data_IF_899162331870
#
_entry.id   IF_899162331870
#
_cell.length_a   1.000
_cell.length_b   1.000
_cell.length_c   1.000
_cell.angle_alpha   90.00
_cell.angle_beta   90.00
_cell.angle_gamma   90.00
#
_symmetry.space_group_name_H-M   'P 1'
#
loop_
_entity.id
_entity.type
_entity.pdbx_description
1 polymer ?
#
# COMPACT_ATOMS: atom_id res chain seq x y z
N UNK A 1 31.36 -16.98 -31.68
CA UNK A 1 30.78 -15.37 -31.39
C UNK A 1 30.88 -14.64 -32.84
N UNK A 2 32.18 -14.09 -33.10
CA UNK A 2 32.05 -13.36 -34.18
C UNK A 2 31.98 -14.46 -35.76
N UNK A 3 32.08 -15.66 -35.71
CA UNK A 3 31.84 -16.74 -36.11
C UNK A 3 29.95 -17.56 -36.53
N UNK A 4 28.94 -17.47 -35.64
CA UNK A 4 28.00 -17.13 -35.44
C UNK A 4 27.43 -15.97 -36.15
N UNK A 5 27.83 -14.61 -35.79
CA UNK A 5 27.67 -13.54 -36.60
C UNK A 5 27.76 -13.47 -38.04
N UNK A 6 28.93 -13.82 -38.44
CA UNK A 6 29.47 -14.09 -40.35
C UNK A 6 28.29 -15.46 -41.13
N UNK A 7 28.24 -16.52 -40.03
CA UNK A 7 27.24 -17.72 -40.58
C UNK A 7 25.43 -17.08 -40.03
N UNK A 8 24.90 -16.77 -39.42
CA UNK A 8 23.94 -16.70 -39.03
C UNK A 8 23.50 -15.35 -39.62
N UNK A 9 23.82 -14.42 -40.49
CA UNK A 9 23.85 -12.85 -40.09
C UNK A 9 23.12 -12.49 -38.68
N UNK A 10 23.97 -13.07 -37.56
CA UNK A 10 22.94 -12.69 -36.14
C UNK A 10 23.39 -11.49 -36.03
N UNK A 11 22.68 -10.51 -35.96
CA UNK A 11 23.02 -9.20 -35.20
C UNK A 11 23.84 -8.93 -33.82
N UNK A 12 24.88 -8.25 -33.43
CA UNK A 12 25.70 -8.04 -32.46
C UNK A 12 24.76 -7.96 -30.82
N UNK A 13 23.75 -6.77 -31.54
CA UNK A 13 22.82 -6.22 -30.30
C UNK A 13 21.68 -7.03 -29.30
N UNK A 14 21.98 -8.44 -30.43
CA UNK A 14 21.36 -9.94 -29.62
C UNK A 14 21.81 -10.03 -28.36
N UNK A 15 23.01 -10.34 -28.14
CA UNK A 15 23.76 -10.86 -26.97
C UNK A 15 24.39 -10.06 -26.24
N UNK A 16 24.84 -8.93 -27.00
CA UNK A 16 25.64 -7.70 -26.21
C UNK A 16 24.57 -7.24 -24.87
N UNK A 17 24.40 -7.80 -23.47
CA UNK A 17 24.06 -7.26 -22.27
C UNK A 17 24.41 -6.24 -22.09
N UNK A 18 25.18 -4.96 -22.82
CA UNK A 18 25.60 -3.87 -22.56
C UNK A 18 24.82 -2.99 -23.69
N UNK A 19 24.44 -3.56 -24.51
CA UNK A 19 23.54 -2.76 -25.49
C UNK A 19 22.26 -2.79 -24.93
N UNK A 20 21.59 -1.52 -25.30
CA UNK A 20 20.55 -1.56 -24.33
C UNK A 20 19.07 -1.90 -24.90
N UNK A 21 19.51 -2.91 -25.81
CA UNK A 21 18.66 -3.96 -26.53
C UNK A 21 17.85 -5.00 -25.06
N UNK A 22 18.71 -5.26 -24.21
CA UNK A 22 17.95 -5.96 -22.50
C UNK A 22 17.32 -4.99 -21.52
N UNK A 23 17.19 -4.03 -22.05
CA UNK A 23 16.24 -2.91 -21.20
C UNK A 23 14.95 -3.34 -21.62
N UNK A 24 15.12 -3.18 -23.13
CA UNK A 24 13.74 -3.06 -23.35
C UNK A 24 12.65 -3.94 -23.40
N UNK A 25 11.24 -3.79 -22.85
CA UNK A 25 10.39 -4.75 -22.25
C UNK A 25 10.05 -5.82 -23.40
N UNK A 26 10.17 -5.58 -24.94
CA UNK A 26 10.44 -6.32 -25.97
C UNK A 26 10.41 -5.35 -27.16
N UNK A 27 11.05 -6.29 -28.37
CA UNK A 27 11.30 -6.01 -29.92
C UNK A 27 11.13 -7.25 -30.51
N UNK A 28 10.57 -6.50 -31.82
CA UNK A 28 10.75 -7.55 -33.05
C UNK A 28 11.36 -7.37 -34.71
N UNK A 29 12.30 -8.04 -34.98
CA UNK A 29 12.97 -7.18 -36.81
C UNK A 29 13.09 -8.68 -37.01
N UNK A 30 13.04 -8.01 -38.61
CA UNK A 30 13.21 -8.69 -39.38
C UNK A 30 13.92 -8.47 -40.48
N UNK A 31 14.88 -9.51 -40.99
CA UNK A 31 15.60 -8.83 -42.06
C UNK A 31 16.23 -10.30 -43.32
N UNK A 32 16.04 -9.78 -44.65
CA UNK A 32 16.13 -10.76 -45.39
C UNK A 32 17.80 -10.37 -46.34
N UNK A 33 18.29 -11.05 -45.34
CA UNK A 33 19.91 -11.17 -46.02
C UNK A 33 20.04 -11.83 -47.27
N UNK A 34 20.83 -10.87 -48.21
CA UNK A 34 21.20 -11.33 -49.92
C UNK A 34 21.54 -13.08 -49.32
N UNK A 35 21.40 -13.81 -50.51
CA UNK A 35 21.46 -14.92 -50.36
C UNK A 35 23.01 -15.09 -51.15
N UNK A 36 24.08 -16.25 -51.11
CA UNK A 36 24.92 -15.90 -51.45
C UNK A 36 24.95 -17.24 -53.18
N UNK A 37 24.01 -17.65 -52.77
CA UNK A 37 23.39 -18.99 -53.66
C UNK A 37 22.50 -18.08 -54.71
N UNK A 38 22.46 -18.43 -56.07
CA UNK A 38 21.28 -17.67 -56.95
C UNK A 38 19.58 -18.74 -56.96
N UNK A 39 18.70 -17.88 -56.10
CA UNK A 39 17.60 -18.59 -56.38
C UNK A 39 17.00 -19.40 -54.73
N UNK A 40 18.10 -19.37 -54.24
CA UNK A 40 17.61 -19.59 -52.01
C UNK A 40 17.55 -18.50 -52.21
N UNK A 41 16.46 -18.40 -50.82
CA UNK A 41 15.76 -16.77 -50.23
C UNK A 41 16.56 -17.13 -48.44
N UNK A 42 17.21 -16.64 -47.97
CA UNK A 42 17.51 -16.55 -46.23
C UNK A 42 16.52 -15.72 -45.57
N UNK A 43 15.58 -16.04 -44.87
CA UNK A 43 14.88 -15.15 -44.01
C UNK A 43 15.45 -15.34 -42.31
N UNK A 44 15.81 -14.38 -42.13
CA UNK A 44 16.43 -13.59 -40.35
C UNK A 44 15.34 -12.75 -39.41
N UNK A 45 14.94 -13.40 -38.22
CA UNK A 45 14.21 -12.70 -37.42
C UNK A 45 14.47 -12.66 -35.94
N UNK A 46 14.72 -12.09 -34.93
CA UNK A 46 14.57 -11.90 -34.15
C UNK A 46 13.32 -11.43 -33.28
N UNK A 47 13.55 -11.62 -31.64
CA UNK A 47 12.30 -11.33 -31.15
C UNK A 47 12.63 -11.10 -29.62
N UNK A 48 12.37 -10.04 -28.54
CA UNK A 48 12.65 -10.16 -27.79
C UNK A 48 11.68 -10.60 -26.99
N UNK A 49 11.39 -10.83 -25.21
CA UNK A 49 10.24 -11.04 -24.54
C UNK A 49 10.17 -10.66 -23.12
N UNK A 50 9.92 -9.96 -22.50
CA UNK A 50 10.17 -9.36 -21.14
C UNK A 50 9.06 -9.65 -19.85
N UNK A 51 8.87 -10.54 -19.34
CA UNK A 51 8.02 -10.61 -18.22
C UNK A 51 8.46 -10.52 -16.86
N UNK A 52 7.30 -9.95 -16.01
CA UNK A 52 7.38 -10.55 -14.45
C UNK A 52 7.31 -11.82 -13.93
N UNK A 53 7.69 -13.07 -13.53
CA UNK A 53 7.40 -13.92 -12.56
C UNK A 53 6.97 -13.80 -11.28
N UNK A 54 5.78 -13.44 -10.82
CA UNK A 54 5.08 -13.49 -9.93
C UNK A 54 5.07 -14.70 -8.41
N UNK A 55 5.75 -14.46 -7.86
CA UNK A 55 5.59 -16.05 -7.10
C UNK A 55 4.71 -15.71 -5.70
N UNK A 56 3.72 -16.41 -5.34
CA UNK A 56 3.04 -16.62 -4.17
C UNK A 56 3.83 -17.03 -3.15
N UNK A 57 5.10 -16.02 -2.53
CA UNK A 57 6.24 -16.81 -1.24
C UNK A 57 4.96 -17.45 -0.48
N UNK A 58 5.38 -18.35 0.05
CA UNK A 58 5.30 -18.99 1.43
C UNK A 58 5.82 -18.68 2.60
N UNK A 59 6.99 -17.86 2.35
CA UNK A 59 7.60 -16.88 3.73
C UNK A 59 6.99 -15.30 3.22
N UNK A 60 6.10 -14.87 4.40
CA UNK A 60 5.25 -13.66 4.81
C UNK A 60 5.78 -12.06 4.27
N UNK A 61 7.02 -12.24 3.45
CA UNK A 61 7.87 -10.87 3.60
C UNK A 61 8.27 -10.43 1.92
N UNK A 62 7.79 -10.88 1.24
CA UNK A 62 7.44 -10.58 0.01
C UNK A 62 7.19 -11.15 -1.57
N UNK A 63 6.19 -10.96 -2.28
CA UNK A 63 6.07 -12.06 -2.99
C UNK A 63 7.38 -11.74 -3.88
N UNK A 64 7.94 -12.62 -4.29
CA UNK A 64 9.61 -12.97 -5.49
C UNK A 64 8.69 -12.70 -6.65
N UNK A 65 9.25 -11.32 -7.15
CA UNK A 65 8.78 -10.52 -8.38
C UNK A 65 10.34 -10.58 -9.09
N UNK A 66 10.84 -11.25 -10.05
CA UNK A 66 11.69 -11.40 -10.67
C UNK A 66 11.35 -11.13 -11.78
N UNK A 67 12.28 -10.99 -12.78
CA UNK A 67 12.00 -10.31 -14.01
C UNK A 67 12.82 -11.77 -14.83
N UNK A 68 12.18 -11.47 -16.13
CA UNK A 68 12.47 -13.21 -16.84
C UNK A 68 12.52 -12.61 -18.38
N UNK A 69 13.72 -13.04 -18.90
CA UNK A 69 13.68 -12.38 -20.52
C UNK A 69 13.96 -13.63 -21.41
N UNK A 70 13.16 -13.44 -22.47
CA UNK A 70 13.16 -14.67 -23.28
C UNK A 70 13.92 -14.04 -24.88
N UNK A 71 15.36 -14.28 -25.36
CA UNK A 71 15.46 -14.02 -26.69
C UNK A 71 14.95 -14.67 -27.70
N UNK A 72 14.45 -14.70 -28.77
CA UNK A 72 14.53 -15.89 -29.80
C UNK A 72 15.39 -15.31 -31.24
N UNK A 73 15.87 -15.91 -31.70
CA UNK A 73 15.82 -15.99 -32.99
C UNK A 73 16.31 -17.03 -33.78
N UNK A 74 16.02 -16.83 -34.72
CA UNK A 74 15.35 -17.77 -36.54
C UNK A 74 16.24 -17.31 -37.63
N UNK A 75 16.96 -18.27 -38.04
CA UNK A 75 17.23 -18.60 -39.35
C UNK A 75 16.36 -19.41 -39.93
N UNK A 76 16.30 -19.29 -41.27
CA UNK A 76 15.73 -19.92 -42.22
C UNK A 76 16.23 -19.49 -43.57
N UNK A 77 16.24 -20.75 -44.29
CA UNK A 77 16.56 -21.37 -45.74
C UNK A 77 15.09 -21.76 -46.46
N UNK A 78 15.50 -21.23 -47.46
CA UNK A 78 14.43 -22.07 -48.65
C UNK A 78 14.94 -23.18 -48.86
N UNK A 79 16.16 -23.73 -48.59
CA UNK A 79 16.82 -25.39 -48.82
C UNK A 79 16.06 -26.32 -48.09
N UNK A 80 15.10 -25.57 -46.87
CA UNK A 80 14.64 -26.55 -45.48
C UNK A 80 15.30 -26.79 -44.20
N UNK A 81 16.47 -25.86 -44.35
CA UNK A 81 17.47 -25.35 -43.02
C UNK A 81 16.93 -24.39 -42.01
N UNK A 82 16.78 -24.45 -41.13
CA UNK A 82 16.04 -24.19 -39.69
C UNK A 82 16.87 -23.80 -38.85
N UNK A 83 17.33 -23.07 -37.88
CA UNK A 83 18.14 -22.64 -37.08
C UNK A 83 17.43 -21.60 -35.98
N UNK A 84 17.55 -22.02 -34.99
CA UNK A 84 16.71 -21.45 -33.71
C UNK A 84 17.46 -21.03 -32.72
N UNK A 85 17.61 -20.24 -32.09
CA UNK A 85 18.68 -20.31 -30.97
C UNK A 85 17.70 -18.98 -29.68
N UNK A 86 17.63 -19.68 -28.74
CA UNK A 86 17.16 -19.66 -27.64
C UNK A 86 17.91 -18.52 -26.30
N UNK A 87 17.76 -17.55 -26.20
CA UNK A 87 17.97 -16.87 -24.94
C UNK A 87 17.24 -17.07 -23.80
N UNK A 88 16.69 -18.25 -22.80
CA UNK A 88 15.95 -18.04 -21.85
C UNK A 88 16.59 -17.97 -20.10
N UNK A 89 15.89 -17.16 -19.12
CA UNK A 89 16.70 -17.77 -18.04
C UNK A 89 16.31 -19.06 -17.29
N UNK A 90 15.22 -19.34 -17.90
CA UNK A 90 14.16 -20.32 -17.29
C UNK A 90 14.26 -21.61 -17.75
N UNK A 91 14.88 -22.35 -17.28
CA UNK A 91 15.55 -23.81 -18.10
C UNK A 91 14.24 -24.86 -18.21
N UNK A 92 12.99 -25.03 -17.01
CA UNK A 92 12.23 -25.93 -17.35
C UNK A 92 11.70 -25.27 -18.43
N UNK A 93 11.07 -24.02 -18.76
CA UNK A 93 10.22 -23.27 -20.26
C UNK A 93 11.33 -24.09 -21.20
N UNK A 94 12.73 -23.69 -21.08
CA UNK A 94 13.48 -24.02 -22.46
C UNK A 94 13.29 -25.50 -22.61
N UNK A 95 13.55 -26.25 -21.90
CA UNK A 95 13.43 -27.74 -21.59
C UNK A 95 12.14 -28.48 -22.25
N UNK A 96 11.04 -27.35 -22.05
CA UNK A 96 9.38 -28.00 -23.06
C UNK A 96 9.48 -26.91 -24.09
N UNK A 97 10.10 -25.99 -24.47
CA UNK A 97 10.07 -25.68 -25.74
C UNK A 97 10.85 -26.49 -26.54
N UNK A 98 12.29 -26.74 -26.11
CA UNK A 98 13.11 -27.65 -26.85
C UNK A 98 12.65 -28.96 -27.43
N UNK A 99 11.91 -29.99 -26.48
CA UNK A 99 10.74 -30.75 -26.77
C UNK A 99 9.84 -30.45 -27.68
N UNK A 100 8.95 -29.68 -27.34
CA UNK A 100 7.74 -29.21 -28.54
C UNK A 100 8.47 -29.28 -29.66
N UNK A 101 9.58 -28.07 -30.01
CA UNK A 101 10.17 -28.02 -31.15
C UNK A 101 11.20 -29.17 -31.89
N UNK A 102 11.26 -29.97 -30.82
CA UNK A 102 11.90 -31.24 -31.87
C UNK A 102 10.89 -32.12 -32.28
N UNK A 103 9.37 -32.20 -31.83
CA UNK A 103 8.77 -32.84 -32.01
C UNK A 103 8.19 -32.95 -34.18
N UNK A 104 8.14 -34.10 -34.74
CA UNK A 104 7.92 -33.99 -36.45
C UNK A 104 7.27 -33.04 -36.86
N UNK A 105 6.13 -32.87 -36.25
CA UNK A 105 5.03 -32.05 -36.85
C UNK A 105 5.66 -30.47 -36.53
N UNK A 106 6.13 -30.43 -35.66
CA UNK A 106 6.73 -29.20 -35.32
C UNK A 106 8.00 -28.65 -36.32
N UNK A 107 8.62 -29.63 -36.43
CA UNK A 107 9.94 -29.37 -37.61
C UNK A 107 9.56 -29.45 -38.86
N UNK A 108 8.24 -29.66 -39.36
CA UNK A 108 8.14 -29.97 -40.81
C UNK A 108 7.62 -28.90 -40.96
N UNK A 109 6.74 -27.67 -39.96
CA UNK A 109 5.86 -26.99 -39.75
C UNK A 109 7.14 -25.43 -39.82
N UNK A 110 8.61 -25.80 -39.40
CA UNK A 110 9.56 -24.94 -39.47
C UNK A 110 9.94 -24.68 -40.66
N UNK A 111 9.91 -25.86 -41.02
CA UNK A 111 11.29 -26.00 -42.48
C UNK A 111 10.33 -25.17 -43.34
N UNK A 112 8.64 -25.56 -43.38
CA UNK A 112 7.79 -24.98 -44.41
C UNK A 112 7.50 -23.28 -43.98
N UNK A 113 7.82 -22.99 -43.24
CA UNK A 113 7.40 -21.50 -42.93
C UNK A 113 8.18 -21.08 -41.70
N UNK A 114 9.21 -19.90 -42.27
CA UNK A 114 10.16 -19.13 -40.76
C UNK A 114 9.45 -18.72 -39.57
N UNK A 115 8.25 -18.48 -39.55
CA UNK A 115 7.58 -18.21 -38.77
C UNK A 115 6.47 -18.89 -37.98
N UNK A 116 6.63 -20.26 -38.08
CA UNK A 116 5.65 -21.18 -37.85
C UNK A 116 6.77 -21.77 -36.48
N UNK A 117 8.10 -21.17 -36.06
CA UNK A 117 8.68 -21.63 -34.68
C UNK A 117 8.44 -20.61 -34.02
N UNK A 118 8.37 -19.43 -34.10
CA UNK A 118 7.56 -18.05 -33.40
C UNK A 118 6.10 -17.98 -33.04
N UNK A 119 5.38 -18.65 -33.85
CA UNK A 119 4.07 -19.28 -33.65
C UNK A 119 3.94 -20.34 -32.25
N UNK A 120 4.86 -21.39 -32.73
CA UNK A 120 4.83 -22.31 -31.14
C UNK A 120 5.96 -21.57 -29.95
N UNK A 121 6.16 -20.81 -30.22
CA UNK A 121 7.04 -20.04 -29.06
C UNK A 121 5.84 -18.92 -28.26
N UNK A 122 5.16 -18.26 -29.11
CA UNK A 122 4.06 -17.15 -28.50
C UNK A 122 3.31 -17.98 -27.97
N UNK A 123 2.62 -19.04 -28.30
CA UNK A 123 1.48 -20.10 -28.32
C UNK A 123 2.29 -20.42 -26.05
N UNK A 124 3.55 -20.83 -26.45
CA UNK A 124 4.25 -21.13 -24.98
C UNK A 124 4.16 -19.80 -24.01
N UNK A 125 4.37 -18.60 -24.52
CA UNK A 125 4.50 -17.07 -24.02
C UNK A 125 2.84 -16.57 -23.36
N UNK A 126 1.73 -16.82 -23.97
CA UNK A 126 0.31 -17.09 -23.91
C UNK A 126 0.56 -17.53 -22.47
N UNK A 127 0.75 -18.66 -21.99
CA UNK A 127 0.87 -19.81 -20.80
C UNK A 127 1.59 -19.08 -19.59
N UNK A 128 2.27 -18.30 -19.98
CA UNK A 128 3.55 -17.49 -18.73
C UNK A 128 2.91 -16.62 -18.57
N UNK A 129 2.19 -15.32 -19.32
CA UNK A 129 1.62 -14.41 -19.08
C UNK A 129 0.32 -14.64 -18.26
N UNK A 130 -0.39 -15.81 -18.66
CA UNK A 130 -1.74 -16.03 -18.40
C UNK A 130 -1.27 -16.15 -16.72
N UNK A 131 -0.40 -17.11 -16.76
CA UNK A 131 -0.37 -17.63 -15.00
C UNK A 131 0.42 -16.44 -14.69
N UNK A 132 0.85 -15.03 -14.91
CA UNK A 132 1.21 -14.50 -14.24
C UNK A 132 -0.04 -12.94 -13.86
N UNK A 133 -0.90 -13.32 -14.82
CA UNK A 133 -2.14 -12.70 -14.88
C UNK A 133 -3.10 -13.40 -13.34
N UNK A 134 -3.23 -14.59 -14.01
CA UNK A 134 -3.82 -14.92 -12.19
C UNK A 134 -3.00 -15.02 -11.19
N UNK A 135 -1.80 -14.95 -10.63
CA UNK A 135 -1.28 -15.00 -9.51
C UNK A 135 -1.66 -13.57 -9.31
N UNK A 136 -2.13 -12.46 -10.12
CA UNK A 136 -2.20 -10.84 -9.80
C UNK A 136 -3.76 -10.65 -9.08
N UNK A 137 -4.49 -11.76 -10.29
CA UNK A 137 -5.72 -11.70 -9.61
C UNK A 137 -5.92 -12.65 -8.09
N UNK A 138 -5.07 -13.12 -8.39
CA UNK A 138 -5.39 -13.65 -6.49
C UNK A 138 -4.81 -12.69 -5.62
N UNK A 139 -3.80 -11.99 -6.07
CA UNK A 139 -3.54 -10.41 -5.03
C UNK A 139 -4.86 -9.98 -4.68
N UNK A 140 -5.60 -9.36 -5.68
CA UNK A 140 -6.62 -8.52 -5.66
C UNK A 140 -8.04 -8.92 -5.02
N UNK A 141 -7.94 -10.31 -4.89
CA UNK A 141 -9.09 -11.04 -4.24
C UNK A 141 -8.27 -11.49 -3.32
N UNK A 142 -7.17 -11.11 -2.84
CA UNK A 142 -7.10 -11.37 -1.25
C UNK A 142 -7.36 -10.22 -0.41
N UNK A 143 -6.86 -8.89 -1.54
CA UNK A 143 -7.59 -7.60 -0.48
C UNK A 143 -8.90 -7.43 -0.57
N UNK A 144 -9.57 -7.66 -1.55
CA UNK A 144 -11.03 -7.94 -1.81
C UNK A 144 -11.75 -8.41 -0.89
N UNK A 145 -10.93 -10.02 -0.23
CA UNK A 145 -11.47 -10.90 0.96
C UNK A 145 -11.54 -9.62 2.12
N UNK A 146 -10.56 -9.13 2.25
CA UNK A 146 -9.87 -8.47 3.78
C UNK A 146 -11.10 -7.56 4.21
N UNK A 147 -11.21 -7.22 3.08
CA UNK A 147 -12.48 -5.49 2.91
C UNK A 147 -13.77 -6.55 3.61
N UNK A 148 -14.39 -7.44 2.74
CA UNK A 148 -15.43 -7.76 2.70
C UNK A 148 -15.49 -8.34 3.95
N UNK A 149 -14.79 -8.78 4.91
CA UNK A 149 -15.11 -10.11 6.28
C UNK A 149 -14.70 -9.53 7.18
N UNK A 150 -13.98 -8.08 7.19
CA UNK A 150 -13.52 -7.22 7.84
C UNK A 150 -12.71 -8.11 8.89
N UNK A 151 -11.82 -8.62 8.34
CA UNK A 151 -10.61 -9.03 8.70
C UNK A 151 -9.47 -7.92 8.51
N UNK A 152 -9.54 -7.43 10.22
CA UNK A 152 -8.60 -6.64 10.81
C UNK A 152 -7.28 -7.16 10.78
N UNK A 153 -6.30 -7.24 10.50
CA UNK A 153 -4.66 -7.31 10.21
C UNK A 153 -3.96 -6.62 11.17
N UNK A 154 -4.35 -7.24 12.39
CA UNK A 154 -3.32 -5.95 13.24
C UNK A 154 -2.40 -6.42 13.04
N UNK A 155 -0.89 -5.59 12.89
CA UNK A 155 0.09 -5.31 13.02
C UNK A 155 1.23 -5.77 12.42
N UNK A 156 1.16 -7.41 11.68
CA UNK A 156 2.04 -8.44 11.21
C UNK A 156 2.26 -8.41 9.52
N UNK A 157 2.97 -7.55 8.83
CA UNK A 157 3.49 -8.26 7.84
C UNK A 157 2.32 -8.69 6.29
N UNK A 158 1.75 -7.66 6.22
CA UNK A 158 0.82 -7.79 5.22
C UNK A 158 1.51 -6.90 4.32
N UNK A 159 2.53 -7.14 2.28
CA UNK A 159 3.33 -6.34 1.41
C UNK A 159 2.07 -4.82 1.63
N UNK A 160 3.05 -4.17 1.64
CA UNK A 160 2.47 -2.56 1.16
C UNK A 160 1.87 -2.96 -0.30
N UNK A 161 0.33 -2.25 0.27
CA UNK A 161 -0.87 -2.73 -0.91
C UNK A 161 -0.41 -1.56 -1.85
N UNK A 162 0.83 -0.06 -1.58
CA UNK A 162 1.37 0.50 -2.48
C UNK A 162 2.10 0.32 -3.59
N UNK A 163 2.80 -0.83 -3.30
CA UNK A 163 3.69 -1.72 -4.30
C UNK A 163 3.29 -1.87 -5.38
N UNK A 164 2.15 -2.78 -5.40
CA UNK A 164 1.34 -3.64 -6.07
C UNK A 164 0.78 -2.87 -7.35
N UNK A 165 0.04 -1.87 -7.37
CA UNK A 165 -0.17 -1.34 -8.73
C UNK A 165 0.76 -1.10 -9.62
N UNK A 166 2.34 -0.70 -8.88
CA UNK A 166 3.25 -0.28 -9.59
C UNK A 166 3.94 -1.58 -11.00
N UNK A 167 4.03 -2.84 -9.86
CA UNK A 167 3.94 -4.15 -10.30
C UNK A 167 2.90 -4.13 -11.61
N UNK A 168 1.61 -4.46 -11.40
CA UNK A 168 0.58 -4.75 -12.16
C UNK A 168 1.11 -3.76 -12.91
N UNK A 169 0.87 -2.46 -13.09
CA UNK A 169 1.10 -1.39 -14.54
C UNK A 169 2.45 -2.14 -15.11
N UNK A 170 3.41 -2.97 -14.76
CA UNK A 170 4.76 -2.98 -15.42
C UNK A 170 4.07 -4.25 -16.32
N UNK A 171 3.25 -5.80 -15.79
CA UNK A 171 2.60 -6.54 -16.06
C UNK A 171 1.74 -6.32 -17.70
N UNK A 172 1.33 -4.49 -17.52
CA UNK A 172 0.33 -4.75 -18.27
C UNK A 172 1.14 -3.66 -19.69
N UNK A 173 2.33 -3.23 -18.76
CA UNK A 173 3.91 -2.44 -20.36
C UNK A 173 3.64 -3.79 -21.17
N UNK A 174 4.50 -4.87 -20.26
CA UNK A 174 4.74 -6.10 -21.08
C UNK A 174 3.91 -6.89 -21.65
N UNK A 175 2.94 -6.80 -21.59
CA UNK A 175 1.74 -7.39 -22.23
C UNK A 175 1.53 -6.76 -23.75
N UNK A 176 1.55 -5.19 -23.14
CA UNK A 176 1.08 -4.42 -24.45
C UNK A 176 2.26 -4.32 -25.86
N UNK A 177 3.58 -4.19 -25.00
CA UNK A 177 4.48 -4.29 -26.16
C UNK A 177 4.37 -5.82 -26.47
N UNK A 178 3.93 -7.23 -25.85
CA UNK A 178 4.23 -8.34 -26.79
C UNK A 178 3.12 -8.61 -27.36
N UNK A 179 2.03 -7.47 -27.43
CA UNK A 179 0.92 -7.59 -28.51
C UNK A 179 1.35 -6.30 -29.49
N UNK A 180 2.55 -5.81 -29.50
CA UNK A 180 2.85 -4.84 -30.75
C UNK A 180 3.96 -5.65 -31.46
N UNK A 181 4.70 -6.94 -30.20
CA UNK A 181 5.77 -7.87 -31.22
C UNK A 181 4.63 -8.24 -32.07
N UNK A 182 3.85 -8.89 -31.59
CA UNK A 182 3.19 -10.24 -32.25
C UNK A 182 2.43 -9.49 -33.73
N UNK A 183 1.71 -8.12 -33.30
CA UNK A 183 1.23 -7.31 -34.48
C UNK A 183 2.52 -6.98 -36.22
N UNK A 184 3.87 -6.92 -35.12
CA UNK A 184 5.03 -6.90 -36.04
C UNK A 184 5.35 -7.89 -37.31
N UNK A 185 4.99 -9.51 -36.45
CA UNK A 185 5.33 -10.35 -36.72
C UNK A 185 4.35 -10.28 -38.03
N UNK A 186 3.33 -10.36 -37.23
CA UNK A 186 1.69 -10.56 -38.53
C UNK A 186 2.02 -10.01 -39.56
N UNK A 187 2.27 -8.35 -39.88
CA UNK A 187 2.40 -7.76 -40.57
C UNK A 187 3.94 -8.21 -41.60
N UNK A 188 5.04 -8.23 -41.14
CA UNK A 188 6.21 -9.08 -41.94
C UNK A 188 5.88 -10.14 -42.39
N UNK A 189 5.10 -11.26 -41.72
CA UNK A 189 4.57 -12.18 -42.05
C UNK A 189 3.61 -12.26 -43.14
N UNK A 190 2.87 -11.50 -43.30
CA UNK A 190 1.81 -11.31 -44.48
C UNK A 190 2.22 -10.32 -45.81
N UNK A 191 3.68 -9.43 -45.45
CA UNK A 191 4.46 -9.17 -46.28
C UNK A 191 4.91 -10.51 -47.27
N UNK A 192 5.84 -11.25 -46.05
CA UNK A 192 6.47 -12.22 -46.71
C UNK A 192 5.52 -13.19 -47.69
N UNK A 193 4.42 -13.42 -47.41
CA UNK A 193 3.15 -14.17 -48.31
C UNK A 193 3.04 -13.61 -49.69
N UNK A 194 2.86 -12.18 -49.68
CA UNK A 194 2.54 -11.75 -50.52
C UNK A 194 4.00 -11.74 -51.62
N UNK A 195 5.31 -11.28 -51.40
CA UNK A 195 6.64 -11.92 -51.98
C UNK A 195 6.27 -13.00 -52.72
N UNK A 196 6.63 -13.95 -51.73
CA UNK A 196 6.49 -15.41 -51.93
C UNK A 196 5.17 -16.03 -52.92
N UNK A 197 4.44 -15.52 -53.28
CA UNK A 197 2.95 -15.97 -53.42
C UNK A 197 3.45 -15.70 -55.25
N UNK A 198 4.13 -14.33 -55.34
CA UNK A 198 4.82 -13.87 -56.72
C UNK A 198 5.49 -15.12 -57.43
N UNK A 199 6.47 -16.03 -56.32
CA UNK A 199 7.47 -17.02 -56.80
C UNK A 199 6.70 -18.71 -56.51
N UNK A 200 5.69 -18.98 -56.29
CA UNK A 200 4.98 -20.43 -56.09
C UNK A 200 5.96 -21.23 -55.45
N UNK A 201 6.73 -21.10 -54.46
CA UNK A 201 7.62 -21.92 -53.82
C UNK A 201 6.88 -22.63 -52.30
N UNK A 202 5.59 -21.59 -52.02
CA UNK A 202 5.87 -22.22 -50.37
C UNK A 202 4.46 -22.96 -49.72
N UNK A 203 4.04 -23.47 -49.09
CA UNK A 203 3.33 -24.48 -49.32
C UNK A 203 1.69 -23.72 -48.43
N UNK A 204 0.72 -23.40 -49.45
CA UNK A 204 -0.27 -22.57 -48.86
C UNK A 204 -0.31 -23.16 -47.65
N UNK A 205 -0.78 -24.59 -47.17
CA UNK A 205 -1.52 -24.54 -45.79
C UNK A 205 -0.77 -24.37 -44.88
N UNK A 206 0.52 -24.83 -44.78
CA UNK A 206 1.19 -24.01 -43.93
C UNK A 206 1.23 -22.75 -43.19
N UNK A 207 0.97 -22.27 -44.66
CA UNK A 207 1.04 -20.55 -44.34
C UNK A 207 0.15 -19.86 -43.63
N UNK A 208 -1.17 -21.26 -44.01
CA UNK A 208 -1.88 -20.43 -43.46
C UNK A 208 -2.42 -20.88 -41.83
N UNK A 209 -1.93 -21.45 -41.57
CA UNK A 209 -2.49 -22.38 -40.60
C UNK A 209 -1.22 -21.37 -39.28
N UNK A 210 0.06 -20.97 -39.79
CA UNK A 210 1.15 -20.15 -39.09
C UNK A 210 0.15 -18.85 -38.69
N UNK A 211 -0.35 -18.24 -40.11
CA UNK A 211 -0.93 -16.87 -39.65
C UNK A 211 -2.06 -17.05 -38.73
N UNK A 212 -2.84 -17.99 -38.99
CA UNK A 212 -4.30 -17.98 -38.19
C UNK A 212 -3.15 -18.58 -36.36
N UNK A 213 -2.16 -19.26 -36.38
CA UNK A 213 -1.63 -19.38 -34.19
C UNK A 213 -1.46 -17.86 -34.41
N UNK A 214 -0.41 -17.08 -35.48
CA UNK A 214 -0.46 -15.83 -35.01
C UNK A 214 -1.12 -14.96 -34.14
N UNK A 215 -2.26 -14.81 -35.50
CA UNK A 215 -3.71 -13.93 -35.20
C UNK A 215 -4.46 -14.44 -33.68
N UNK A 216 -4.43 -15.71 -33.45
CA UNK A 216 -4.78 -16.47 -32.34
C UNK A 216 -4.38 -16.13 -30.94
N UNK A 217 -2.62 -15.75 -31.44
CA UNK A 217 -2.08 -15.37 -30.00
C UNK A 217 -2.10 -13.88 -29.79
N UNK A 218 -2.29 -13.39 -30.66
CA UNK A 218 -2.66 -11.83 -31.18
C UNK A 218 -3.60 -11.90 -30.01
N UNK A 219 -4.78 -12.10 -30.37
CA UNK A 219 -6.16 -11.85 -29.93
C UNK A 219 -6.12 -12.41 -28.28
N UNK A 220 -5.46 -13.40 -27.77
CA UNK A 220 -5.22 -14.12 -26.28
C UNK A 220 -4.35 -13.20 -25.89
N UNK A 221 -3.41 -12.53 -26.68
CA UNK A 221 -2.39 -11.33 -25.82
C UNK A 221 -3.60 -10.15 -25.14
N UNK A 222 -4.49 -9.81 -26.11
CA UNK A 222 -5.46 -8.36 -26.36
C UNK A 222 -5.91 -8.90 -25.21
N UNK A 223 -6.74 -10.17 -24.83
CA UNK A 223 -7.15 -10.48 -23.90
C UNK A 223 -6.74 -10.24 -22.22
N UNK A 224 -5.97 -10.57 -22.18
CA UNK A 224 -4.66 -10.66 -21.34
C UNK A 224 -4.57 -9.27 -20.86
N UNK A 225 -4.51 -8.44 -21.92
CA UNK A 225 -4.00 -6.92 -21.56
C UNK A 225 -5.44 -6.11 -21.19
N UNK A 226 -6.82 -6.65 -21.47
CA UNK A 226 -7.73 -6.41 -21.13
C UNK A 226 -8.14 -6.91 -19.41
N UNK A 227 -7.54 -7.92 -19.63
CA UNK A 227 -7.89 -8.78 -18.19
C UNK A 227 -6.91 -7.36 -17.07
N UNK A 228 -5.38 -7.45 -17.64
CA UNK A 228 -4.39 -6.85 -16.76
C UNK A 228 -4.82 -5.13 -16.04
N UNK A 229 -5.25 -4.56 -17.39
CA UNK A 229 -6.20 -3.38 -17.34
C UNK A 229 -7.35 -2.98 -16.27
N UNK A 230 -8.32 -4.36 -16.30
CA UNK A 230 -9.50 -4.36 -14.97
C UNK A 230 -8.69 -4.45 -13.54
N UNK A 231 -7.66 -5.33 -13.72
CA UNK A 231 -7.09 -5.75 -12.36
C UNK A 231 -6.37 -4.19 -12.07
N UNK A 232 -5.54 -3.52 -12.57
CA UNK A 232 -4.95 -2.26 -12.12
C UNK A 232 -5.73 -1.79 -12.20
N UNK A 233 -6.68 -1.32 -12.49
CA UNK A 233 -7.83 -0.25 -11.91
C UNK A 233 -8.50 -0.65 -10.75
N UNK A 234 -9.17 -1.98 -10.35
CA UNK A 234 -9.32 -2.76 -8.96
C UNK A 234 -8.12 -2.45 -8.44
N UNK A 235 -7.00 -2.53 -8.32
CA UNK A 235 -5.73 -2.53 -7.35
C UNK A 235 -5.59 -1.42 -6.94
N UNK A 236 -5.66 0.10 -7.89
CA UNK A 236 -5.81 0.97 -7.47
C UNK A 236 -6.95 1.28 -6.78
N UNK A 237 -7.81 0.82 -6.96
CA UNK A 237 -9.22 1.34 -6.40
C UNK A 237 -9.24 1.31 -4.66
N UNK A 238 -9.21 -0.20 -4.62
CA UNK A 238 -8.19 -0.35 -2.95
C UNK A 238 -7.24 -0.09 -2.64
N UNK A 239 -6.27 -0.33 -2.94
CA UNK A 239 -5.39 0.69 -2.35
C UNK A 239 -5.60 2.20 -2.09
N UNK A 240 -6.36 3.23 -2.78
CA UNK A 240 -6.84 4.40 -2.74
C UNK A 240 -8.06 4.18 -1.16
N UNK A 241 -9.06 3.03 -1.25
CA UNK A 241 -9.85 3.11 -0.68
C UNK A 241 -8.78 2.76 1.02
N UNK A 242 -7.74 1.79 1.05
CA UNK A 242 -6.96 1.66 2.43
C UNK A 242 -6.64 3.07 2.90
N UNK A 243 -5.63 3.94 1.89
CA UNK A 243 -5.61 5.20 2.51
C UNK A 243 -6.16 5.68 2.68
N UNK A 244 -7.60 5.82 2.35
CA UNK A 244 -9.23 6.48 3.23
C UNK A 244 -9.22 5.71 4.80
N UNK A 245 -9.32 4.52 4.53
CA UNK A 245 -9.54 4.25 5.87
C UNK A 245 -8.58 4.35 7.05
N UNK A 246 -7.26 4.02 6.89
CA UNK A 246 -6.06 4.63 7.66
C UNK A 246 -6.29 6.38 7.90
N UNK A 247 -6.62 6.65 6.69
CA UNK A 247 -6.65 8.66 7.67
C UNK A 247 -7.96 8.70 7.77
N UNK A 248 -8.95 7.78 7.70
CA UNK A 248 -9.78 8.10 8.81
C UNK A 248 -10.34 7.56 10.35
N UNK A 249 -9.22 6.30 10.47
CA UNK A 249 -8.55 6.19 11.60
C UNK A 249 -7.75 7.34 12.55
N UNK A 250 -6.83 7.31 11.66
CA UNK A 250 -5.78 8.63 12.08
C UNK A 250 -6.73 9.89 13.21
N UNK A 251 -7.55 10.24 11.79
CA UNK A 251 -8.66 11.45 12.33
C UNK A 251 -9.05 11.15 13.64
N UNK A 252 -9.68 10.25 13.61
CA UNK A 252 -10.66 9.43 14.98
C UNK A 252 -9.25 9.38 16.32
N UNK A 253 -8.41 8.69 15.91
CA UNK A 253 -7.47 8.61 17.14
C UNK A 253 -6.79 10.50 17.21
N UNK A 254 -6.61 11.04 16.22
CA UNK A 254 -6.17 12.51 16.75
C UNK A 254 -7.70 13.63 17.62
N UNK A 255 -8.78 12.80 17.00
CA UNK A 255 -9.95 13.74 17.29
C UNK A 255 -9.84 13.42 18.70
N UNK A 256 -9.73 12.56 18.95
CA UNK A 256 -9.73 11.47 20.82
C UNK A 256 -8.80 12.21 21.44
N UNK A 257 -7.28 12.08 21.04
CA UNK A 257 -6.34 12.72 21.69
C UNK A 257 -6.49 14.56 21.83
N UNK A 258 -7.10 14.77 20.81
CA UNK A 258 -8.05 16.00 21.35
C UNK A 258 -8.70 16.43 22.51
N UNK A 259 -9.63 15.30 22.42
CA UNK A 259 -11.03 15.34 23.47
C UNK A 259 -10.09 14.89 24.73
N UNK A 260 -9.22 13.99 25.15
CA UNK A 260 -8.01 13.57 25.94
C UNK A 260 -7.04 15.20 26.70
N UNK A 261 -6.67 15.47 25.74
CA UNK A 261 -5.97 16.82 25.61
C UNK A 261 -6.99 17.88 26.18
N UNK A 262 -7.85 18.10 25.44
CA UNK A 262 -8.96 19.20 26.32
C UNK A 262 -9.38 18.84 27.89
N UNK A 263 -9.78 17.59 28.16
CA UNK A 263 -9.89 17.57 29.79
C UNK A 263 -8.38 17.33 30.45
N UNK A 264 -8.02 17.13 30.07
CA UNK A 264 -6.29 17.66 30.91
C UNK A 264 -6.09 18.86 31.20
N UNK A 265 -6.53 19.47 30.20
CA UNK A 265 -6.42 21.01 29.88
C UNK A 265 -7.56 21.78 31.37
N UNK A 266 -8.02 21.28 31.41
CA UNK A 266 -9.42 21.58 32.24
C UNK A 266 -8.81 20.78 33.66
N UNK A 267 -7.76 19.57 33.81
CA UNK A 267 -7.25 19.51 35.07
C UNK A 267 -6.07 20.65 35.44
N UNK A 268 -5.18 20.67 34.52
CA UNK A 268 -3.97 22.21 34.36
C UNK A 268 -4.58 23.45 35.08
N UNK A 269 -6.03 23.47 34.07
CA UNK A 269 -6.45 25.18 34.42
C UNK A 269 -7.12 25.14 36.11
N UNK A 270 -7.45 23.75 36.39
CA UNK A 270 -7.92 24.04 38.07
C UNK A 270 -6.51 24.03 38.92
N UNK A 271 -5.67 22.99 38.57
CA UNK A 271 -4.65 23.11 39.36
C UNK A 271 -3.66 24.62 39.33
N UNK A 272 -3.76 25.49 38.24
CA UNK A 272 -3.15 26.71 38.07
C UNK A 272 -3.69 27.32 38.88
N UNK A 273 -5.43 27.93 39.06
CA UNK A 273 -6.21 28.50 39.67
C UNK A 273 -5.78 28.26 41.44
N UNK A 274 -5.58 27.12 41.87
CA UNK A 274 -5.12 26.91 42.98
C UNK A 274 -4.25 27.07 43.48
N UNK A 275 -3.02 27.29 42.52
CA UNK A 275 -1.90 27.90 42.62
C UNK A 275 -1.74 29.56 42.95
N UNK A 276 -2.46 30.22 42.27
CA UNK A 276 -2.90 31.83 42.09
C UNK A 276 -3.44 32.12 43.47
N UNK A 277 -4.02 31.20 43.94
CA UNK A 277 -4.63 30.96 45.75
C UNK A 277 -3.89 31.38 46.33
N UNK A 278 -2.92 30.01 46.24
CA UNK A 278 -2.51 29.00 47.62
C UNK A 278 -1.15 29.92 47.65
N UNK A 279 -0.77 30.41 46.37
CA UNK A 279 0.98 30.65 46.66
C UNK A 279 0.90 32.78 47.32
N UNK A 280 -0.19 33.89 47.01
CA UNK A 280 0.00 34.77 48.10
C UNK A 280 0.11 34.57 49.25
N UNK A 281 -1.02 33.73 49.60
CA UNK A 281 -1.46 33.14 50.58
C UNK A 281 -0.31 32.80 51.76
N UNK A 282 0.39 31.09 50.79
CA UNK A 282 1.53 31.02 51.96
C UNK A 282 2.92 31.93 51.51
N UNK A 283 2.70 32.64 51.04
CA UNK A 283 3.75 33.91 51.18
C UNK A 283 3.63 34.95 51.78
N UNK A 284 2.59 35.15 52.35
CA UNK A 284 1.94 35.90 53.85
C UNK A 284 1.92 35.09 54.97
N UNK A 285 2.15 33.84 54.30
CA UNK A 285 1.78 32.85 55.93
C UNK A 285 3.74 33.05 56.38
N UNK A 286 4.74 32.92 55.41
CA UNK A 286 6.07 33.03 55.45
C UNK A 286 6.72 34.12 56.00
N UNK A 287 6.14 35.39 55.11
CA UNK A 287 6.74 36.89 55.68
C UNK A 287 6.49 36.73 57.29
N UNK A 288 5.21 36.51 57.71
CA UNK A 288 4.82 37.04 58.92
C UNK A 288 5.50 35.99 59.76
N UNK A 289 5.93 34.66 59.22
CA UNK A 289 6.39 33.88 60.53
C UNK A 289 5.31 33.04 61.29
N UNK A 290 4.53 33.09 61.10
CA UNK A 290 3.31 33.62 62.04
C UNK A 290 2.49 31.54 61.79
N UNK A 291 2.56 31.05 62.65
CA UNK A 291 1.67 29.55 63.06
C UNK A 291 0.47 30.26 63.55
N UNK A 292 -0.51 30.84 62.99
CA UNK A 292 -1.56 31.45 63.36
C UNK A 292 -2.81 30.48 63.94
N UNK A 293 -2.06 29.11 63.52
CA UNK A 293 -2.74 27.64 64.83
C UNK A 293 -1.83 27.44 65.39
N UNK A 294 -2.43 27.01 66.51
CA UNK A 294 -1.09 26.36 67.73
C UNK A 294 -2.42 25.26 68.75
N UNK A 295 -1.55 24.24 68.47
CA UNK A 295 -2.65 22.96 69.49
C UNK A 295 -1.40 23.02 70.76
N UNK A 296 -2.30 23.31 71.49
CA UNK A 296 -1.64 23.37 72.95
C UNK A 296 -2.61 22.15 74.02
N UNK A 297 -2.06 21.67 74.40
CA UNK A 297 -2.32 20.25 75.34
C UNK A 297 -3.19 21.01 76.68
N UNK A 298 -4.43 20.90 76.94
CA UNK A 298 -4.92 21.33 78.23
C UNK A 298 -4.34 21.33 79.37
N UNK A 299 -2.59 20.72 79.73
CA UNK A 299 -2.27 20.83 80.84
C UNK A 299 -1.85 22.39 81.25
N UNK A 300 -1.81 22.55 80.36
CA UNK A 300 -1.26 24.17 80.72
C UNK A 300 -2.05 25.14 81.16
N UNK A 301 -3.77 24.53 80.87
CA UNK A 301 -5.09 25.55 81.46
C UNK A 301 -4.73 26.13 83.09
N UNK A 302 -4.36 26.91 83.43
CA UNK A 302 -4.47 27.24 84.69
C UNK A 302 -5.74 28.40 85.20
N UNK A 303 -6.76 27.20 85.34
CA UNK A 303 -7.93 28.08 86.15
C UNK A 303 -8.83 29.39 85.39
N UNK A 304 -9.25 29.02 84.53
CA UNK A 304 -10.25 30.06 84.17
C UNK A 304 -11.39 29.65 83.12
N UNK A 305 -12.67 29.29 83.81
CA UNK A 305 -14.07 28.67 83.62
C UNK A 305 -14.60 29.48 82.42
N UNK A 306 -14.44 28.71 81.10
CA UNK A 306 -15.09 29.41 80.18
C UNK A 306 -14.97 27.78 78.87
N UNK A 307 -15.94 28.00 78.67
CA UNK A 307 -16.57 26.80 77.52
C UNK A 307 -15.25 26.62 76.66
N UNK A 308 -15.34 24.67 76.69
CA UNK A 308 -14.30 24.38 75.13
C UNK A 308 -14.42 25.43 74.14
N UNK A 309 -13.67 25.77 73.21
CA UNK A 309 -13.95 26.23 72.01
C UNK A 309 -13.46 25.24 71.12
N UNK A 310 -14.52 25.38 69.95
CA UNK A 310 -15.10 24.21 69.13
C UNK A 310 -13.67 23.34 68.90
N UNK A 311 -14.23 22.06 68.69
CA UNK A 311 -13.49 21.05 68.05
C UNK A 311 -12.05 20.14 69.22
N UNK A 312 -12.33 19.65 70.43
CA UNK A 312 -11.63 18.58 70.86
C UNK A 312 -11.37 17.21 70.35
N UNK A 313 -9.93 16.72 69.97
CA UNK A 313 -9.42 15.83 69.88
C UNK A 313 -8.78 14.68 70.60
N UNK A 314 -9.15 13.64 71.02
CA UNK A 314 -8.35 13.11 71.62
C UNK A 314 -7.65 12.01 71.26
N UNK A 315 -6.19 12.19 71.36
CA UNK A 315 -5.35 11.58 70.69
C UNK A 315 -4.61 10.71 72.28
N UNK A 316 -4.46 9.93 72.61
CA UNK A 316 -3.58 8.97 73.65
C UNK A 316 -4.35 10.08 75.40
N UNK A 317 -5.09 10.05 75.59
CA UNK A 317 -5.98 10.38 76.99
C UNK A 317 -5.22 12.11 77.17
N UNK A 318 -4.72 12.87 76.23
CA UNK A 318 -4.78 14.58 76.12
C UNK A 318 -5.30 15.05 75.41
N UNK A 319 -6.14 15.81 75.97
CA UNK A 319 -7.12 17.17 75.45
C UNK A 319 -6.76 18.11 74.74
N UNK A 320 -6.65 17.99 73.29
CA UNK A 320 -5.65 19.38 72.51
C UNK A 320 -6.91 20.10 71.99
N UNK A 321 -6.63 21.66 72.28
CA UNK A 321 -7.25 22.57 71.80
C UNK A 321 -6.59 23.87 71.08
N UNK A 322 -7.48 24.34 69.77
CA UNK A 322 -6.80 25.27 69.04
C UNK A 322 -6.80 26.71 69.65
N UNK A 323 -6.00 27.08 69.28
CA UNK A 323 -5.91 28.50 69.94
C UNK A 323 -5.69 28.93 68.32
N UNK A 324 -6.45 30.27 67.77
CA UNK A 324 -6.28 31.20 66.95
C UNK A 324 -5.69 32.07 67.24
N UNK A 325 -4.55 32.71 66.43
CA UNK A 325 -3.84 34.04 67.32
C UNK A 325 -5.14 35.46 66.91
N UNK A 326 -4.52 36.23 67.60
CA UNK A 326 -5.62 37.18 67.36
C UNK A 326 -4.94 38.54 66.66
N UNK A 327 -4.08 38.15 65.95
CA UNK A 327 -3.26 39.28 64.74
C UNK A 327 -3.90 38.23 63.46
N UNK A 328 -5.14 37.19 63.76
CA UNK A 328 -5.35 36.28 62.33
C UNK A 328 -6.31 37.25 61.80
N UNK A 329 -6.82 38.39 62.06
CA UNK A 329 -7.12 39.11 60.64
C UNK A 329 -5.77 39.84 60.20
N UNK A 330 -4.64 40.06 60.07
CA UNK A 330 -4.09 40.51 59.11
C UNK A 330 -4.06 39.27 58.17
N UNK A 331 -4.07 38.65 58.30
CA UNK A 331 -3.59 37.82 56.87
C UNK A 331 -5.41 37.72 56.10
N UNK A 332 -6.28 38.30 56.30
CA UNK A 332 -7.65 38.15 55.79
C UNK A 332 -7.27 39.77 55.17
N UNK A 333 -6.63 40.85 55.46
CA UNK A 333 -6.22 42.26 55.36
C UNK A 333 -5.31 41.82 54.10
N UNK A 334 -3.92 41.50 54.21
CA UNK A 334 -3.18 40.75 53.05
C UNK A 334 -3.49 40.19 52.36
N UNK A 335 -3.52 39.18 52.24
CA UNK A 335 -4.05 38.03 51.41
C UNK A 335 -5.52 38.08 50.37
N UNK A 336 -6.59 38.81 50.96
CA UNK A 336 -7.59 39.31 49.89
C UNK A 336 -6.88 40.48 48.50
N UNK A 337 -6.48 41.47 49.23
CA UNK A 337 -5.56 42.17 48.18
C UNK A 337 -4.61 42.08 47.35
N UNK A 338 -4.04 40.86 47.94
CA UNK A 338 -3.29 40.20 46.70
C UNK A 338 -3.64 39.25 46.13
N UNK A 339 -4.22 38.30 46.40
CA UNK A 339 -5.28 37.55 45.42
C UNK A 339 -5.86 38.21 44.22
N UNK A 340 -6.26 39.44 45.08
CA UNK A 340 -7.20 40.41 43.53
C UNK A 340 -6.11 41.02 42.68
N UNK A 341 -4.94 41.01 43.59
CA UNK A 341 -4.16 41.95 42.26
C UNK A 341 -3.48 40.97 41.73
N UNK A 342 -2.92 39.59 42.24
CA UNK A 342 -2.58 38.25 41.36
C UNK A 342 -3.61 37.87 40.23
N UNK A 343 -5.16 37.72 40.57
CA UNK A 343 -6.25 37.69 39.48
C UNK A 343 -6.28 38.50 38.74
N UNK A 344 -6.00 40.11 38.65
CA UNK A 344 -6.20 41.22 38.31
C UNK A 344 -4.89 41.32 37.06
N UNK A 345 -3.68 41.02 37.41
CA UNK A 345 -2.28 40.26 36.45
C UNK A 345 -2.83 39.88 35.66
N UNK A 346 -3.46 38.48 36.37
CA UNK A 346 -3.84 37.52 35.48
C UNK A 346 -4.79 37.59 34.37
N UNK A 347 -5.45 38.16 34.48
CA UNK A 347 -6.57 38.74 33.38
C UNK A 347 -5.82 39.68 32.94
N UNK A 348 -5.19 40.42 32.88
CA UNK A 348 -4.70 41.68 32.18
C UNK A 348 -4.03 41.07 31.09
N UNK A 349 -2.76 39.76 31.93
CA UNK A 349 -1.69 39.25 31.13
C UNK A 349 -2.60 38.20 29.86
N UNK A 350 -3.30 37.75 29.98
CA UNK A 350 -4.14 36.66 29.31
C UNK A 350 -5.09 37.29 28.08
N UNK A 351 -5.08 38.56 28.23
CA UNK A 351 -6.06 39.43 27.36
C UNK A 351 -7.74 39.23 27.45
N UNK A 352 -7.89 38.02 28.81
CA UNK A 352 -9.50 37.99 28.19
C UNK A 352 -10.27 38.93 28.75
N UNK A 353 -11.16 39.06 27.23
CA UNK A 353 -12.32 39.80 27.55
C UNK A 353 -13.33 39.25 28.36
N UNK A 354 -13.51 39.26 29.32
CA UNK A 354 -14.76 38.60 30.44
C UNK A 354 -16.24 38.58 29.45
N UNK A 355 -16.66 37.01 29.57
CA UNK A 355 -17.65 36.60 28.38
C UNK A 355 -18.86 37.41 28.89
N UNK A 356 -19.58 38.52 27.96
CA UNK A 356 -20.89 39.13 28.87
C UNK A 356 -21.59 38.15 29.50
N UNK A 357 -22.26 38.49 30.31
CA UNK A 357 -23.27 37.88 31.05
C UNK A 357 -24.88 37.41 30.21
N UNK A 358 -24.80 38.03 29.04
CA UNK A 358 -26.05 38.22 28.07
C UNK A 358 -26.28 36.80 27.26
N UNK A 359 -25.07 35.63 27.34
CA UNK A 359 -25.32 34.50 26.40
C UNK A 359 -25.71 33.61 27.38
N UNK A 360 -26.31 33.09 28.93
CA UNK A 360 -26.98 32.53 29.24
C UNK A 360 -28.42 32.57 29.27
N UNK A 361 -28.98 33.17 29.45
CA UNK A 361 -30.83 33.19 28.98
C UNK A 361 -30.98 32.98 27.48
N UNK A 362 -30.38 32.05 26.79
CA UNK A 362 -31.34 31.88 25.17
C UNK A 362 -30.45 30.38 25.30
N UNK A 363 -29.58 29.86 25.96
CA UNK A 363 -29.98 28.01 26.05
C UNK A 363 -30.66 27.39 26.91
N UNK A 364 -31.70 28.14 27.83
CA UNK A 364 -32.68 27.57 28.05
C UNK A 364 -34.20 27.17 27.40
N UNK A 365 -34.43 27.50 26.27
CA UNK A 365 -35.95 27.10 25.25
C UNK A 365 -35.31 26.28 24.54
N UNK A 366 -34.53 25.40 24.67
CA UNK A 366 -34.19 24.09 22.80
C UNK A 366 -34.56 22.70 23.75
N UNK A 367 -36.02 22.36 23.83
CA UNK A 367 -36.03 21.06 24.06
C UNK A 367 -35.44 20.44 22.41
N UNK A 368 -34.82 19.12 22.74
CA UNK A 368 -34.19 18.32 21.88
C UNK A 368 -35.62 16.96 22.12
N UNK A 369 -36.63 17.31 21.05
CA UNK A 369 -37.29 16.03 21.00
C UNK A 369 -37.04 15.24 19.26
N UNK A 370 -35.88 14.19 19.86
CA UNK A 370 -35.83 13.08 18.97
C UNK A 370 -35.73 11.94 19.47
N UNK A 371 -36.63 10.97 20.05
CA UNK A 371 -36.41 9.51 20.40
C UNK A 371 -35.26 8.94 19.29
N UNK A 372 -34.48 8.43 19.63
CA UNK A 372 -33.53 7.74 18.66
C UNK A 372 -33.83 5.75 19.28
N UNK A 373 -34.11 5.00 17.90
CA UNK A 373 -35.20 3.68 18.80
C UNK A 373 -33.54 3.22 18.89
N UNK A 374 -32.72 2.16 19.52
CA UNK A 374 -32.09 1.25 19.73
C UNK A 374 -32.57 0.34 19.52
N UNK A 375 -32.06 -0.36 17.86
CA UNK A 375 -32.34 -1.62 17.77
C UNK A 375 -31.19 -2.40 18.38
N UNK A 376 -31.82 -3.51 19.09
CA UNK A 376 -31.05 -4.53 19.48
C UNK A 376 -30.76 -5.79 18.64
N UNK A 377 -29.36 -5.77 18.03
CA UNK A 377 -28.69 -7.26 17.74
C UNK A 377 -28.98 -8.36 18.62
N UNK A 378 -29.60 -9.01 17.70
CA UNK A 378 -30.10 -10.09 18.02
C UNK A 378 -28.58 -11.30 18.10
N UNK A 379 -28.60 -12.17 19.13
CA UNK A 379 -27.64 -13.24 19.25
C UNK A 379 -28.50 -13.61 18.66
N UNK A 380 -28.24 -14.75 17.64
CA UNK A 380 -28.46 -16.02 17.75
C UNK A 380 -27.28 -17.26 18.11
N UNK A 381 -27.95 -18.13 18.89
CA UNK A 381 -27.56 -19.54 19.05
C UNK A 381 -28.17 -20.76 18.00
N UNK A 382 -27.41 -21.39 17.63
CA UNK A 382 -27.68 -22.35 16.85
C UNK A 382 -28.42 -23.79 17.56
N UNK A 383 -30.05 -23.89 17.04
CA UNK A 383 -30.23 -24.49 17.37
C UNK A 383 -29.84 -26.40 16.90
N UNK A 384 -29.75 -27.45 17.30
CA UNK A 384 -29.84 -28.39 16.67
C UNK A 384 -31.01 -28.83 16.58
N UNK A 385 -31.06 -29.48 15.48
CA UNK A 385 -32.09 -31.00 14.90
C UNK A 385 -31.49 -31.22 14.00
N UNK A 386 -31.24 -32.79 14.23
CA UNK A 386 -31.69 -34.14 14.24
C UNK A 386 -32.10 -34.21 12.69
#
# INVERSE_FOLDING_TARGET
MRELERRLALSQSFWTRGSGHYRISGYFGADSPPSNIKGTFTYTSEAHFLWKRSMLSSSLQSPGIEWISMGVFVHWDSDGHTSILLECEEVEATNYLIKELSNRLAKDSCQADPYASQALILELMVGFYATNVDVWLGFVRSFEARRQYGLDVSGEQTYSIDDLPRHLNHCTECLEVTVGVVESMIEEHTALLADCNDLEQLDPVVHRRTSQSLRKCRSLFRSLVLQARSLESRMRHEAELDRTFIARQDSRTAANIAALARADSSSTKTISVLGLIFLPTTLVCSIFSTTFFTLQPAAQLGDISTRPPFGSTTRNGVTLYWIVSDQFWLLWLVSIPLTLLTVLCWALFTGVKLPSVSRLANTATRRPGRTISFNTWEKGTPKNAK
#
